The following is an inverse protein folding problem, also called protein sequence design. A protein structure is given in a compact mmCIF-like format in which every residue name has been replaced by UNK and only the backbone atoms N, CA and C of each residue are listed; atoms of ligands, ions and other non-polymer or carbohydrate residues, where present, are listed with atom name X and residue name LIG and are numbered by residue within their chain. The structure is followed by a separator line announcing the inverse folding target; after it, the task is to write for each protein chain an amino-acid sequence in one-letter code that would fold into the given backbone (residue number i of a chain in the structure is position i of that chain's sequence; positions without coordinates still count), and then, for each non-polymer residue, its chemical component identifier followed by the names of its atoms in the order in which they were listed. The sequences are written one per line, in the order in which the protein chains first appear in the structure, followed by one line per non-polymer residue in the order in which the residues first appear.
data_IF_742821786475
#
_entry.id   IF_742821786475
#
_cell.length_a   1.000
_cell.length_b   1.000
_cell.length_c   1.000
_cell.angle_alpha   90.00
_cell.angle_beta   90.00
_cell.angle_gamma   90.00
#
_symmetry.space_group_name_H-M   'P 1'
#
loop_
_entity.id
_entity.type
_entity.pdbx_description
1 polymer ?
#
# COMPACT_ATOMS: atom_id res chain seq x y z
N UNK A 1 -1.30 63.18 -47.45
CA UNK A 1 -1.70 63.29 -46.06
C UNK A 1 -2.68 61.57 -46.03
N UNK A 2 -1.74 60.15 -45.81
CA UNK A 2 -2.73 59.07 -45.28
C UNK A 2 -2.40 58.59 -43.88
N UNK A 3 -3.58 58.88 -43.52
CA UNK A 3 -3.22 58.18 -42.29
C UNK A 3 -3.48 56.48 -41.81
N UNK A 4 -2.87 55.72 -41.47
CA UNK A 4 -2.98 54.40 -41.47
C UNK A 4 -3.41 54.00 -39.96
N UNK A 5 -4.89 53.45 -39.97
CA UNK A 5 -5.23 52.74 -38.43
C UNK A 5 -4.48 51.38 -38.66
N UNK A 6 -4.02 51.53 -37.73
CA UNK A 6 -3.52 49.82 -37.21
C UNK A 6 -4.48 49.25 -36.25
N UNK A 7 -5.15 48.56 -36.89
CA UNK A 7 -6.11 47.26 -36.50
C UNK A 7 -5.39 46.84 -35.23
N UNK A 8 -5.54 46.49 -34.44
CA UNK A 8 -4.73 45.63 -33.05
C UNK A 8 -5.56 44.51 -32.76
N UNK A 9 -5.22 43.17 -33.73
CA UNK A 9 -5.88 41.98 -33.19
C UNK A 9 -5.47 41.48 -31.87
N UNK A 10 -6.32 41.01 -30.81
CA UNK A 10 -6.19 41.24 -29.11
C UNK A 10 -6.57 39.74 -29.63
N UNK A 11 -5.10 38.70 -29.28
CA UNK A 11 -5.10 37.14 -29.04
C UNK A 11 -6.30 37.33 -28.21
N UNK A 12 -7.60 36.24 -28.55
CA UNK A 12 -8.16 35.39 -27.13
C UNK A 12 -7.32 34.26 -26.57
N UNK A 13 -6.39 34.52 -25.37
CA UNK A 13 -6.26 33.48 -25.07
C UNK A 13 -7.38 32.54 -24.19
N UNK A 14 -7.65 31.42 -24.60
CA UNK A 14 -8.51 30.57 -24.22
C UNK A 14 -8.03 30.55 -22.20
N UNK A 15 -8.84 30.56 -21.54
CA UNK A 15 -8.60 29.96 -20.20
C UNK A 15 -8.28 28.25 -19.93
N UNK A 16 -7.64 28.50 -18.74
CA UNK A 16 -6.84 27.01 -18.62
C UNK A 16 -8.36 26.04 -18.59
N UNK A 17 -8.20 24.91 -19.05
CA UNK A 17 -9.26 24.12 -18.80
C UNK A 17 -9.44 24.04 -17.14
N UNK A 18 -10.25 24.18 -16.86
CA UNK A 18 -10.81 23.96 -15.10
C UNK A 18 -10.39 22.58 -14.84
N UNK A 19 -9.46 22.31 -14.05
CA UNK A 19 -9.20 21.21 -13.13
C UNK A 19 -10.26 20.24 -12.79
N UNK A 20 -10.19 19.20 -14.01
CA UNK A 20 -11.34 17.88 -13.16
C UNK A 20 -11.34 17.85 -11.53
N UNK A 21 -12.85 17.62 -11.26
CA UNK A 21 -13.12 17.71 -10.13
C UNK A 21 -12.43 16.28 -9.32
N UNK A 22 -11.75 16.85 -8.28
CA UNK A 22 -10.84 15.66 -7.71
C UNK A 22 -11.99 14.32 -7.38
N UNK A 23 -12.47 13.53 -7.89
CA UNK A 23 -13.22 12.57 -7.68
C UNK A 23 -13.37 12.73 -5.33
N UNK A 24 -14.22 12.45 -5.14
CA UNK A 24 -14.46 11.77 -3.46
C UNK A 24 -13.70 10.77 -2.98
N UNK A 25 -13.67 10.54 -1.98
CA UNK A 25 -13.42 8.93 -1.71
C UNK A 25 -14.23 7.82 -1.69
N UNK A 26 -13.43 7.12 -2.58
CA UNK A 26 -14.29 5.99 -3.53
C UNK A 26 -14.50 4.82 -1.94
N UNK A 27 -13.64 4.81 -1.01
CA UNK A 27 -13.94 3.84 0.22
C UNK A 27 -13.12 4.13 1.20
N UNK A 28 -13.02 3.31 2.55
CA UNK A 28 -12.39 3.38 3.57
C UNK A 28 -11.64 1.91 3.20
N UNK A 29 -10.48 2.11 4.08
CA UNK A 29 -9.38 0.56 4.68
C UNK A 29 -10.10 0.43 6.16
N UNK A 30 -10.59 -1.10 6.39
CA UNK A 30 -11.25 -1.22 7.79
C UNK A 30 -9.51 -0.76 8.70
N UNK A 31 -10.04 -0.01 10.02
CA UNK A 31 -9.03 -0.20 10.57
C UNK A 31 -8.19 -1.28 11.53
N UNK A 32 -7.30 -0.69 11.43
CA UNK A 32 -6.09 -1.62 11.70
C UNK A 32 -4.63 -0.86 12.01
N UNK A 33 -4.54 -1.67 13.39
CA UNK A 33 -2.98 -0.73 13.84
C UNK A 33 -1.65 -0.89 13.80
N UNK A 34 -1.61 -2.50 12.87
CA UNK A 34 -0.25 -3.15 12.23
C UNK A 34 -0.92 -3.75 10.72
N UNK A 35 0.39 -4.02 9.67
CA UNK A 35 0.10 -5.01 8.80
C UNK A 35 1.26 -5.53 8.84
N UNK A 36 0.76 -6.85 8.84
CA UNK A 36 1.90 -7.75 9.30
C UNK A 36 1.86 -8.78 7.68
N UNK A 37 3.17 -9.11 7.12
CA UNK A 37 3.46 -9.70 6.05
C UNK A 37 3.96 -10.54 6.27
N UNK A 38 3.68 -11.70 6.14
CA UNK A 38 4.21 -13.25 5.68
C UNK A 38 5.35 -13.24 4.39
N UNK A 39 6.41 -13.60 4.24
CA UNK A 39 7.27 -13.57 2.84
C UNK A 39 7.48 -15.17 2.78
N UNK A 40 7.78 -15.69 1.50
CA UNK A 40 8.33 -16.54 0.70
C UNK A 40 7.09 -17.41 0.80
N UNK A 41 6.40 -16.72 0.64
CA UNK A 41 5.23 -17.75 0.21
C UNK A 41 4.66 -17.50 -1.37
N UNK A 42 3.82 -18.81 -1.57
CA UNK A 42 3.98 -18.73 -3.54
C UNK A 42 3.05 -17.74 -4.13
N UNK A 43 3.62 -17.28 -5.10
CA UNK A 43 2.57 -16.45 -5.85
C UNK A 43 0.90 -15.87 -5.34
N UNK A 44 0.52 -15.43 -5.31
CA UNK A 44 -0.81 -15.00 -4.48
C UNK A 44 -1.63 -14.92 -5.98
N UNK A 45 -1.07 -15.23 -7.08
CA UNK A 45 -1.64 -15.51 -8.30
C UNK A 45 -2.36 -17.23 -8.16
N UNK A 46 -1.75 -18.43 -7.68
CA UNK A 46 -1.45 -19.63 -7.87
C UNK A 46 -1.86 -20.22 -6.48
N UNK A 47 -2.16 -19.48 -5.60
CA UNK A 47 -3.00 -20.03 -4.31
C UNK A 47 -4.52 -20.10 -4.47
N UNK A 48 -4.67 -20.96 -3.34
CA UNK A 48 -6.25 -21.05 -3.74
C UNK A 48 -7.00 -19.79 -3.28
N UNK A 49 -8.65 -19.84 -3.40
CA UNK A 49 -9.89 -18.53 -2.93
C UNK A 49 -9.30 -18.57 -1.45
N UNK A 50 -9.27 -19.47 -0.56
CA UNK A 50 -8.87 -19.45 0.92
C UNK A 50 -7.65 -20.04 1.38
N UNK A 51 -6.27 -19.01 1.81
CA UNK A 51 -5.19 -19.63 1.81
C UNK A 51 -4.61 -19.15 2.80
N UNK A 52 -4.15 -20.37 3.99
CA UNK A 52 -3.48 -20.23 5.19
C UNK A 52 -2.73 -21.55 5.62
N UNK A 53 -1.88 -21.16 6.57
CA UNK A 53 -0.98 -22.17 7.06
C UNK A 53 -1.75 -22.41 8.72
N UNK A 54 -1.01 -23.11 9.57
CA UNK A 54 -1.63 -23.90 10.88
C UNK A 54 -1.15 -22.45 11.46
N UNK A 55 1.04 -22.06 11.12
CA UNK A 55 1.31 -20.57 11.32
C UNK A 55 0.69 -19.41 11.34
N UNK A 56 -0.01 -19.35 10.19
CA UNK A 56 -0.11 -17.72 9.60
C UNK A 56 -1.70 -17.83 10.79
N UNK A 57 -2.91 -19.09 10.92
CA UNK A 57 -3.87 -18.77 11.38
C UNK A 57 -3.54 -18.41 13.22
N UNK A 58 -2.57 -19.21 13.88
CA UNK A 58 -2.24 -18.90 14.98
C UNK A 58 -1.53 -18.02 15.37
N UNK A 59 -1.13 -16.90 14.47
CA UNK A 59 -0.40 -16.11 14.70
C UNK A 59 -1.75 -14.52 14.30
N UNK A 60 -2.56 -14.94 13.36
CA UNK A 60 -3.74 -14.00 13.10
C UNK A 60 -4.63 -14.04 14.56
N UNK A 61 -4.88 -15.29 15.06
CA UNK A 61 -5.75 -15.41 16.56
C UNK A 61 -4.96 -14.63 17.36
N UNK A 62 -3.45 -14.28 17.82
CA UNK A 62 -2.66 -13.62 18.48
C UNK A 62 -2.84 -12.17 18.11
N UNK A 63 -2.85 -12.08 16.60
CA UNK A 63 -3.15 -10.44 16.53
C UNK A 63 -4.23 -9.89 16.57
N UNK A 64 -5.26 -10.48 16.31
CA UNK A 64 -6.28 -10.04 16.45
C UNK A 64 -7.20 -9.11 17.50
N UNK A 65 -7.01 -9.49 18.77
CA UNK A 65 -7.47 -8.66 20.00
C UNK A 65 -6.99 -7.13 19.61
N UNK A 66 -5.71 -6.89 19.26
CA UNK A 66 -5.32 -5.33 18.71
C UNK A 66 -5.04 -5.29 17.56
N UNK A 67 -5.86 -5.73 17.10
CA UNK A 67 -6.01 -5.02 15.14
C UNK A 67 -5.01 -5.42 14.20
N UNK A 68 -4.19 -6.71 14.56
CA UNK A 68 -3.21 -6.87 13.42
C UNK A 68 -4.01 -7.52 12.14
N UNK A 69 -3.12 -7.32 11.15
CA UNK A 69 -3.71 -7.76 9.87
C UNK A 69 -2.54 -9.20 9.40
N UNK A 70 -2.84 -10.44 9.15
CA UNK A 70 -1.82 -11.40 8.53
C UNK A 70 -2.52 -11.31 6.96
N UNK A 71 -1.26 -10.89 5.99
CA UNK A 71 -1.40 -11.22 4.99
C UNK A 71 -0.13 -11.73 4.70
N UNK A 72 0.16 -12.79 3.39
CA UNK A 72 1.00 -13.89 2.55
C UNK A 72 1.70 -12.79 1.44
N UNK A 73 2.86 -12.52 0.88
CA UNK A 73 3.56 -11.99 0.13
C UNK A 73 4.44 -12.68 -0.86
N UNK A 74 4.43 -13.16 -1.95
CA UNK A 74 5.86 -13.20 -2.75
C UNK A 74 6.43 -11.79 -3.00
N UNK A 75 7.40 -12.28 -2.61
CA UNK A 75 8.86 -11.00 -2.60
C UNK A 75 10.16 -11.50 -2.81
N UNK A 76 11.15 -10.25 -2.67
CA UNK A 76 12.74 -10.41 -2.38
C UNK A 76 12.90 -10.65 -0.96
N UNK A 77 12.25 -10.25 -0.15
CA UNK A 77 12.33 -10.44 1.11
C UNK A 77 13.65 -10.89 1.74
N UNK A 78 12.42 -12.30 1.61
CA UNK A 78 13.22 -13.51 2.22
C UNK A 78 12.87 -14.33 1.03
N UNK A 79 13.93 -16.27 1.68
CA UNK A 79 13.80 -17.29 0.85
C UNK A 79 12.42 -17.69 0.46
N UNK A 80 12.34 -18.60 0.24
CA UNK A 80 10.93 -19.28 0.01
C UNK A 80 10.80 -19.80 1.58
N UNK A 81 8.93 -19.79 1.95
CA UNK A 81 8.89 -20.37 3.47
C UNK A 81 8.68 -21.87 3.10
N UNK A 82 8.50 -22.74 4.22
CA UNK A 82 7.84 -23.49 4.49
C UNK A 82 6.83 -23.61 5.69
N UNK A 83 5.57 -24.63 5.33
CA UNK A 83 4.52 -25.15 6.28
C UNK A 83 4.15 -24.27 7.74
N UNK A 84 5.43 -24.94 7.96
CA UNK A 84 6.25 -24.39 9.54
C UNK A 84 7.09 -23.87 9.75
N UNK A 85 7.46 -22.76 8.77
CA UNK A 85 8.80 -21.41 9.03
C UNK A 85 8.43 -20.51 7.71
N UNK A 86 8.65 -19.46 8.59
CA UNK A 86 8.08 -17.93 7.32
C UNK A 86 9.46 -16.73 8.06
N UNK A 87 9.04 -15.76 7.27
CA UNK A 87 10.01 -15.05 8.03
C UNK A 87 8.87 -13.78 7.71
N UNK A 88 8.99 -13.02 8.24
CA UNK A 88 7.88 -11.59 8.39
C UNK A 88 7.88 -10.29 8.50
N UNK A 89 7.50 -9.06 8.06
CA UNK A 89 7.56 -8.23 8.15
C UNK A 89 6.52 -7.24 9.00
N UNK A 90 6.41 -6.76 10.04
CA UNK A 90 5.21 -5.85 10.85
C UNK A 90 5.54 -4.65 10.62
N UNK A 91 4.87 -3.83 9.78
CA UNK A 91 3.96 -2.38 9.49
C UNK A 91 3.35 -1.43 10.47
N UNK A 92 3.62 -1.08 11.69
CA UNK A 92 2.83 -0.24 12.78
C UNK A 92 2.90 1.60 12.46
N UNK A 93 1.76 1.99 11.99
CA UNK A 93 1.90 3.14 12.09
C UNK A 93 2.35 4.53 12.99
N UNK A 94 2.98 3.29 14.16
CA UNK A 94 3.36 3.88 15.54
C UNK A 94 5.03 4.28 15.26
N UNK A 95 5.68 2.76 14.72
CA UNK A 95 7.41 2.63 15.10
C UNK A 95 7.61 2.23 13.14
N UNK A 96 7.27 1.86 12.20
CA UNK A 96 7.44 1.70 10.74
C UNK A 96 7.32 0.34 10.99
N UNK A 97 8.93 -0.29 10.07
CA UNK A 97 8.79 -1.18 9.66
C UNK A 97 9.69 -2.31 11.17
N UNK A 98 9.17 -3.62 11.24
CA UNK A 98 10.26 -4.51 12.14
C UNK A 98 10.27 -5.74 11.17
N UNK A 99 11.60 -6.18 10.95
CA UNK A 99 11.65 -7.42 10.50
C UNK A 99 11.77 -8.48 11.10
N UNK A 100 11.35 -9.87 10.86
CA UNK A 100 11.26 -10.67 12.14
C UNK A 100 12.04 -12.23 11.09
N UNK A 101 13.07 -12.65 11.38
CA UNK A 101 13.95 -13.51 10.33
C UNK A 101 13.26 -14.65 10.21
N UNK A 102 12.67 -15.35 11.72
CA UNK A 102 11.75 -16.75 11.82
C UNK A 102 10.83 -16.28 12.29
N UNK A 103 9.68 -17.24 12.12
CA UNK A 103 8.71 -17.32 12.65
C UNK A 103 8.16 -19.26 12.30
N UNK A 104 8.07 -20.03 13.60
CA UNK A 104 8.05 -20.95 14.04
C UNK A 104 6.61 -21.06 15.17
N UNK A 105 6.06 -22.44 15.30
CA UNK A 105 5.14 -22.31 16.26
C UNK A 105 5.92 -22.29 17.86
N UNK A 106 7.10 -23.07 17.49
CA UNK A 106 8.02 -22.91 19.09
C UNK A 106 8.12 -21.39 19.23
N UNK A 107 8.35 -20.53 18.65
CA UNK A 107 8.46 -18.86 18.80
C UNK A 107 7.30 -18.35 18.84
N UNK A 108 5.91 -18.66 18.44
CA UNK A 108 5.13 -18.25 18.00
C UNK A 108 4.27 -16.81 19.33
N UNK A 109 4.68 -17.02 20.57
CA UNK A 109 4.28 -16.62 21.38
C UNK A 109 5.50 -14.96 21.74
N UNK A 110 6.56 -15.57 21.58
CA UNK A 110 7.63 -14.86 21.50
C UNK A 110 7.67 -13.33 20.49
N UNK A 111 7.47 -14.24 19.52
CA UNK A 111 7.06 -13.23 18.00
C UNK A 111 6.22 -12.17 18.55
N UNK A 112 5.06 -12.76 18.84
CA UNK A 112 3.41 -12.36 18.67
C UNK A 112 3.77 -11.11 19.90
N UNK A 113 4.21 -11.42 21.38
CA UNK A 113 4.50 -9.98 22.02
C UNK A 113 5.56 -9.04 21.35
N UNK A 114 6.58 -9.49 20.93
CA UNK A 114 7.10 -8.54 20.08
C UNK A 114 6.17 -7.50 18.83
N UNK A 115 5.81 -7.99 18.02
CA UNK A 115 4.83 -7.21 17.32
C UNK A 115 3.83 -6.70 18.06
N UNK A 116 2.78 -7.15 18.88
CA UNK A 116 2.35 -6.44 19.75
C UNK A 116 3.28 -5.22 20.49
N UNK A 117 4.21 -5.09 21.07
CA UNK A 117 4.69 -4.24 21.68
C UNK A 117 4.98 -2.85 20.51
N UNK A 118 5.59 -3.32 19.21
CA UNK A 118 6.12 -2.23 17.84
C UNK A 118 4.71 -1.62 17.41
N UNK A 119 3.53 -2.55 17.99
CA UNK A 119 2.46 -2.00 17.31
C UNK A 119 1.70 -0.90 18.06
N UNK A 120 1.72 -1.00 19.49
CA UNK A 120 1.32 -0.37 20.53
C UNK A 120 1.98 0.65 21.40
N UNK A 121 2.83 0.35 21.22
CA UNK A 121 4.30 1.03 22.37
C UNK A 121 5.48 2.15 21.51
N UNK A 122 4.72 3.38 21.27
CA UNK A 122 5.44 4.37 20.14
C UNK A 122 6.95 4.59 21.07
N UNK A 123 8.25 4.31 20.09
CA UNK A 123 9.21 4.47 20.29
C UNK A 123 9.84 5.60 19.60
N UNK A 124 11.17 6.13 19.12
CA UNK A 124 11.66 7.01 18.65
C UNK A 124 11.46 6.92 17.19
N UNK A 125 10.49 7.58 16.70
CA UNK A 125 10.61 7.57 14.71
C UNK A 125 12.03 7.41 14.28
N UNK A 126 12.08 5.91 13.87
CA UNK A 126 13.31 5.34 12.36
C UNK A 126 12.53 6.10 10.93
N UNK A 127 13.34 6.46 10.13
CA UNK A 127 13.11 6.72 9.45
C UNK A 127 14.21 4.91 8.67
N UNK A 128 12.87 4.32 7.80
CA UNK A 128 13.02 3.10 7.79
C UNK A 128 13.87 2.87 6.22
N UNK A 129 14.78 2.20 6.02
CA UNK A 129 15.86 1.87 4.97
C UNK A 129 14.98 1.73 3.55
N UNK A 130 13.84 0.90 3.55
CA UNK A 130 13.14 0.56 2.56
C UNK A 130 11.86 0.93 2.54
N UNK A 131 11.20 0.96 1.12
CA UNK A 131 10.28 1.42 0.87
C UNK A 131 9.37 -0.17 0.36
N UNK A 132 8.28 -0.18 0.85
CA UNK A 132 7.77 -2.02 0.22
C UNK A 132 6.60 -1.04 0.34
N UNK A 133 6.00 -1.65 -1.63
CA UNK A 133 5.26 -1.74 -2.36
C UNK A 133 4.04 -3.08 -2.71
N UNK A 134 3.05 -3.44 -2.18
CA UNK A 134 2.56 -5.06 -2.47
C UNK A 134 1.03 -4.32 -3.48
N UNK A 135 1.00 -5.66 -4.03
CA UNK A 135 0.04 -5.53 -5.46
C UNK A 135 -1.01 -6.41 -4.63
N UNK A 136 -2.08 -6.51 -4.60
CA UNK A 136 -3.07 -7.08 -4.36
C UNK A 136 -3.29 -8.35 -5.88
N UNK A 137 -2.82 -9.48 -5.80
CA UNK A 137 -2.53 -9.86 -7.23
C UNK A 137 -3.56 -11.03 -6.92
N UNK A 138 -4.71 -11.83 -6.05
CA UNK A 138 -5.04 -13.27 -5.49
C UNK A 138 -6.49 -13.15 -6.66
N UNK A 139 -6.02 -13.65 -7.81
CA UNK A 139 -6.88 -14.60 -8.44
C UNK A 139 -8.19 -15.45 -8.48
N UNK A 140 -7.73 -16.39 -7.31
CA UNK A 140 -8.72 -17.20 -7.01
C UNK A 140 -9.66 -17.13 -6.32
N UNK A 141 -9.37 -15.66 -5.96
CA UNK A 141 -10.04 -14.76 -4.70
C UNK A 141 -11.12 -14.14 -5.10
N UNK A 142 -10.60 -13.11 -6.33
CA UNK A 142 -11.10 -12.83 -6.94
C UNK A 142 -10.81 -12.16 -9.02
N UNK A 143 -11.31 -12.51 -10.06
CA UNK A 143 -10.91 -11.94 -11.04
C UNK A 143 -9.97 -10.57 -11.21
N UNK A 144 -10.68 -9.81 -10.58
CA UNK A 144 -9.98 -8.08 -10.78
C UNK A 144 -8.91 -8.22 -10.03
N UNK A 145 -8.57 -8.67 -9.06
CA UNK A 145 -7.50 -8.72 -8.34
C UNK A 145 -5.96 -9.53 -8.63
N UNK A 146 -6.73 -10.45 -9.59
CA UNK A 146 -5.61 -11.10 -10.95
C UNK A 146 -5.35 -10.31 -11.96
N UNK A 147 -6.30 -9.72 -12.66
CA UNK A 147 -6.42 -9.18 -13.30
C UNK A 147 -5.74 -7.76 -13.37
N UNK A 148 -6.37 -6.80 -13.05
CA UNK A 148 -6.08 -5.35 -12.80
C UNK A 148 -5.23 -5.19 -11.85
N UNK A 149 -4.92 -6.01 -10.83
CA UNK A 149 -3.96 -6.40 -10.22
C UNK A 149 -2.50 -6.58 -10.33
N UNK A 150 -2.59 -7.82 -11.21
CA UNK A 150 -1.63 -8.28 -11.81
C UNK A 150 -0.76 -7.46 -13.46
N UNK A 151 -2.09 -6.54 -13.56
CA UNK A 151 -1.41 -5.68 -14.63
C UNK A 151 -1.09 -4.53 -14.05
N UNK A 152 -0.82 -3.85 -12.88
CA UNK A 152 -0.32 -2.90 -11.90
C UNK A 152 1.24 -3.37 -11.30
N UNK A 153 1.45 -4.41 -11.29
CA UNK A 153 2.21 -5.16 -10.43
C UNK A 153 3.47 -5.55 -11.34
N UNK A 154 3.35 -5.84 -12.66
CA UNK A 154 4.05 -5.76 -13.98
C UNK A 154 4.12 -4.44 -14.34
N UNK A 155 3.72 -3.77 -14.40
CA UNK A 155 3.49 -2.01 -14.31
C UNK A 155 5.09 -1.40 -13.81
N UNK A 156 4.31 -1.96 -12.30
CA UNK A 156 5.58 -1.28 -11.57
C UNK A 156 6.74 -1.66 -11.46
N UNK A 157 6.78 -3.07 -11.61
CA UNK A 157 8.13 -3.69 -11.73
C UNK A 157 9.13 -3.08 -12.89
N UNK A 158 8.07 -3.07 -13.95
CA UNK A 158 9.00 -2.27 -15.70
C UNK A 158 9.48 -1.03 -15.17
N UNK A 159 8.57 -0.36 -14.56
CA UNK A 159 8.83 1.17 -14.10
C UNK A 159 10.35 1.07 -13.11
N UNK A 160 9.94 0.20 -12.24
CA UNK A 160 11.36 0.39 -10.63
C UNK A 160 12.25 -0.03 -11.73
N UNK A 161 12.57 -1.35 -12.58
CA UNK A 161 13.44 -1.76 -13.16
C UNK A 161 14.10 -0.96 -13.99
N UNK A 162 13.50 -0.10 -14.65
CA UNK A 162 13.92 1.13 -15.97
C UNK A 162 14.53 2.02 -15.03
N UNK A 163 14.27 2.61 -14.11
CA UNK A 163 14.33 3.46 -13.16
C UNK A 163 15.69 3.04 -12.06
N UNK A 164 15.97 1.82 -12.23
CA UNK A 164 17.00 1.16 -11.44
C UNK A 164 16.86 1.49 -9.62
N UNK A 165 15.80 1.63 -8.99
CA UNK A 165 15.20 2.09 -8.12
C UNK A 165 15.81 1.17 -6.92
N UNK A 166 16.52 1.30 -6.29
CA UNK A 166 17.18 0.68 -5.08
C UNK A 166 16.44 0.65 -4.09
N UNK A 167 16.15 -0.15 -2.85
CA UNK A 167 15.81 -0.05 -1.80
C UNK A 167 14.01 0.02 -1.74
N UNK A 168 13.94 -0.39 -2.81
CA UNK A 168 11.86 -0.91 -2.88
C UNK A 168 12.32 -2.04 -2.73
N UNK A 169 10.84 -2.55 -2.14
CA UNK A 169 10.54 -4.17 -2.25
C UNK A 169 8.90 -3.86 -2.71
N UNK A 170 9.01 -4.41 -3.95
CA UNK A 170 7.90 -4.82 -4.94
C UNK A 170 7.57 -6.17 -4.25
N UNK A 171 6.34 -6.42 -4.06
CA UNK A 171 5.65 -7.88 -3.87
C UNK A 171 4.58 -7.57 -4.33
N UNK A 172 3.59 -9.25 -4.66
CA UNK A 172 2.54 -9.60 -4.75
C UNK A 172 1.98 -10.11 -3.07
N UNK A 173 0.56 -9.51 -3.17
CA UNK A 173 -0.32 -10.01 -1.77
C UNK A 173 -0.86 -11.00 -1.65
N UNK A 174 -1.36 -11.50 -1.03
CA UNK A 174 -3.05 -12.15 -1.19
C UNK A 174 -3.96 -11.56 -1.13
N UNK A 175 -4.74 -11.61 -0.87
CA UNK A 175 -5.94 -10.71 -0.86
C UNK A 175 -6.38 -9.78 0.22
N UNK A 176 -6.29 -8.77 0.13
CA UNK A 176 -6.57 -7.67 1.55
C UNK A 176 -7.99 -7.15 1.75
N UNK A 177 -8.67 -7.80 0.86
CA UNK A 177 -9.98 -7.31 1.05
C UNK A 177 -10.65 -5.94 0.01
N UNK A 178 -12.01 -5.46 -0.42
CA UNK A 178 -12.18 -4.27 -1.21
C UNK A 178 -11.96 -4.57 -2.60
N UNK A 179 -12.67 -5.73 -3.42
CA UNK A 179 -11.62 -6.24 -4.61
C UNK A 179 -12.53 -5.37 -5.58
N UNK A 180 -13.40 -4.63 -5.39
CA UNK A 180 -14.68 -3.62 -6.11
C UNK A 180 -13.48 -2.65 -6.52
N UNK A 181 -12.54 -2.00 -5.52
CA UNK A 181 -11.88 -1.27 -5.76
C UNK A 181 -9.79 -1.81 -6.43
N UNK A 182 -9.68 -3.01 -7.37
CA UNK A 182 -8.79 -3.47 -7.68
C UNK A 182 -8.54 -2.19 -8.55
N UNK A 183 -7.39 -2.37 -9.29
CA UNK A 183 -6.33 -2.90 -8.11
C UNK A 183 -5.70 -2.07 -7.14
N UNK A 184 -5.76 -3.00 -6.21
CA UNK A 184 -5.06 -2.52 -4.53
C UNK A 184 -3.61 -2.51 -4.30
N UNK A 185 -3.63 -1.41 -3.88
CA UNK A 185 -1.62 -1.41 -3.68
C UNK A 185 -1.68 -0.92 -2.23
N UNK A 186 -0.68 -1.18 -1.53
CA UNK A 186 -0.37 -0.98 -0.12
C UNK A 186 0.96 -0.56 0.22
N UNK A 187 1.40 0.46 0.84
CA UNK A 187 2.59 0.85 0.92
C UNK A 187 3.36 1.02 2.64
N UNK A 188 4.09 0.70 2.69
CA UNK A 188 4.96 1.03 3.74
C UNK A 188 6.34 1.41 3.99
N UNK A 189 6.44 1.90 4.89
CA UNK A 189 6.01 2.26 6.10
C UNK A 189 4.90 3.32 6.39
N UNK A 190 4.65 4.37 4.90
CA UNK A 190 3.15 5.14 5.07
C UNK A 190 2.31 4.93 5.68
N UNK A 191 2.05 3.29 5.26
CA UNK A 191 0.68 2.87 5.76
C UNK A 191 -0.35 3.29 4.87
N UNK A 192 -0.54 3.82 3.36
CA UNK A 192 -1.07 4.30 2.73
C UNK A 192 -1.65 3.26 1.85
N UNK A 193 -2.68 3.09 1.36
CA UNK A 193 -3.51 2.57 0.52
C UNK A 193 -4.42 3.17 -0.54
N UNK A 194 -3.94 2.42 -1.81
CA UNK A 194 -4.34 3.08 -3.08
C UNK A 194 -5.40 1.89 -3.70
N UNK A 195 -6.89 2.63 -4.44
CA UNK A 195 -7.61 1.20 -5.14
C UNK A 195 -7.84 2.45 -6.32
N UNK A 196 -8.15 1.59 -7.09
CA UNK A 196 -8.58 1.66 -9.03
C UNK A 196 -7.57 2.38 -9.72
N UNK A 197 -5.66 1.64 -9.00
CA UNK A 197 -4.74 2.25 -9.59
C UNK A 197 -4.55 1.32 -11.05
N UNK A 198 -4.51 2.31 -12.31
CA UNK A 198 -4.43 1.68 -13.21
C UNK A 198 -3.18 1.96 -13.91
N UNK A 199 -2.46 1.13 -14.97
CA UNK A 199 -1.20 0.79 -15.27
C UNK A 199 -0.92 2.53 -15.99
N UNK A 200 -1.61 3.35 -16.00
CA UNK A 200 -0.99 4.32 -16.70
C UNK A 200 -0.68 5.72 -15.44
N UNK A 201 -1.26 5.51 -14.11
CA UNK A 201 -1.03 6.11 -13.05
C UNK A 201 0.17 5.13 -12.16
N UNK A 202 1.05 4.42 -12.89
CA UNK A 202 1.93 3.74 -12.20
C UNK A 202 3.16 4.69 -12.00
N UNK A 203 3.57 5.51 -13.40
CA UNK A 203 4.68 6.55 -12.88
C UNK A 203 4.73 7.64 -11.61
N UNK A 204 3.19 8.76 -11.94
CA UNK A 204 3.14 9.23 -11.40
C UNK A 204 2.99 8.94 -9.71
N UNK A 205 2.77 7.72 -9.28
CA UNK A 205 2.26 7.26 -8.25
C UNK A 205 3.84 6.72 -7.57
N UNK A 206 4.77 5.93 -8.68
CA UNK A 206 6.01 6.10 -7.97
C UNK A 206 6.59 7.00 -7.84
N UNK A 207 6.57 8.41 -8.74
CA UNK A 207 6.98 9.84 -8.16
C UNK A 207 6.59 10.02 -6.87
N UNK A 208 5.77 10.18 -6.59
CA UNK A 208 4.97 10.65 -5.67
C UNK A 208 5.58 9.65 -3.71
N UNK A 209 5.30 8.58 -4.10
CA UNK A 209 5.76 7.71 -3.34
C UNK A 209 7.65 7.48 -3.44
N UNK A 210 8.46 7.37 -4.22
CA UNK A 210 9.60 7.53 -3.89
C UNK A 210 10.31 9.54 -3.10
N UNK A 211 9.66 10.68 -3.35
CA UNK A 211 9.87 11.44 -2.90
C UNK A 211 9.15 11.60 -1.28
N UNK A 212 8.33 10.77 -1.19
CA UNK A 212 8.13 10.98 0.36
C UNK A 212 8.83 9.98 1.65
N UNK A 213 8.55 10.57 2.80
CA UNK A 213 9.72 10.18 3.95
C UNK A 213 9.68 8.76 3.91
N UNK A 214 10.60 8.07 3.79
CA UNK A 214 10.09 6.39 4.79
C UNK A 214 9.86 6.25 6.10
N UNK A 215 8.81 6.66 6.51
CA UNK A 215 8.39 6.61 7.77
C UNK A 215 7.03 6.17 7.53
N UNK A 216 6.48 6.06 8.76
CA UNK A 216 4.94 6.25 9.43
C UNK A 216 4.20 7.79 9.01
N UNK A 217 3.37 7.95 8.11
CA UNK A 217 2.83 9.21 7.89
C UNK A 217 1.98 9.17 9.10
N UNK A 218 1.91 10.95 9.90
CA UNK A 218 0.95 11.24 11.25
C UNK A 218 -0.52 11.50 10.67
N UNK A 219 -1.35 11.17 11.77
CA UNK A 219 -3.03 11.41 11.07
C UNK A 219 -2.96 12.44 10.24
N UNK A 220 -2.72 13.67 10.78
CA UNK A 220 -2.85 15.13 10.11
C UNK A 220 -1.93 15.28 8.86
N UNK A 221 -1.03 14.42 8.45
CA UNK A 221 -0.77 14.75 7.20
C UNK A 221 -1.17 14.35 5.98
N UNK A 222 -1.57 15.01 4.69
CA UNK A 222 -2.04 14.64 3.77
C UNK A 222 -1.78 13.37 2.79
N UNK A 223 -3.38 12.85 2.38
CA UNK A 223 -3.06 11.67 1.82
C UNK A 223 -2.58 11.48 0.85
N UNK A 224 -1.06 11.09 0.49
CA UNK A 224 -0.82 10.80 -0.78
C UNK A 224 -1.43 10.39 -1.83
N UNK A 225 -1.44 10.94 -2.97
CA UNK A 225 -1.87 10.61 -4.56
C UNK A 225 -3.46 10.70 -3.66
N UNK A 226 -4.02 11.64 -3.82
CA UNK A 226 -5.51 11.65 -3.36
C UNK A 226 -6.28 11.29 -3.99
N UNK A 227 -6.33 11.17 -5.49
CA UNK A 227 -7.15 10.58 -6.34
C UNK A 227 -7.62 9.41 -6.56
N UNK A 228 -6.46 8.85 -5.77
CA UNK A 228 -6.49 6.86 -5.73
C UNK A 228 -5.94 6.13 -4.92
N UNK A 229 -6.17 7.13 -3.42
CA UNK A 229 -5.99 7.18 -1.91
C UNK A 229 -7.56 6.45 -1.69
N UNK A 230 -7.39 5.58 -0.58
CA UNK A 230 -8.45 4.73 0.08
C UNK A 230 -8.55 4.63 1.45
N UNK A 231 -7.19 5.20 2.03
CA UNK A 231 -7.01 5.20 3.42
C UNK A 231 -5.80 4.85 3.91
N UNK A 232 -5.55 5.15 5.32
CA UNK A 232 -4.16 4.55 6.11
C UNK A 232 -4.27 4.07 6.97
N UNK A 233 -2.99 2.72 7.21
CA UNK A 233 -3.38 2.03 8.33
C UNK A 233 -3.07 3.12 10.16
N UNK A 234 -3.80 2.79 11.00
CA UNK A 234 -3.76 3.51 11.94
C UNK A 234 -5.09 4.63 12.03
N UNK A 235 -5.75 4.82 11.07
CA UNK A 235 -6.88 5.99 10.69
C UNK A 235 -8.32 5.19 10.72
N UNK A 236 -9.22 5.80 11.43
CA UNK A 236 -10.80 5.22 11.49
C UNK A 236 -11.57 5.88 10.54
N UNK A 237 -12.77 5.41 9.76
CA UNK A 237 -13.45 5.91 9.08
C UNK A 237 -14.09 7.60 9.36
N UNK A 238 -14.11 7.63 10.17
CA UNK A 238 -14.56 9.18 10.17
C UNK A 238 -12.79 10.00 9.64
N UNK A 239 -11.98 9.75 10.15
CA UNK A 239 -10.53 10.44 9.75
C UNK A 239 -10.06 10.17 8.97
N UNK A 240 -10.51 9.19 8.09
CA UNK A 240 -9.87 8.65 6.62
C UNK A 240 -10.70 9.91 5.92
N UNK A 241 -12.35 9.60 5.96
CA UNK A 241 -13.24 10.77 5.21
C UNK A 241 -12.72 11.93 5.49
N UNK A 242 -12.40 12.67 6.82
CA UNK A 242 -11.68 13.79 6.50
C UNK A 242 -10.53 14.02 5.97
N UNK A 243 -9.68 13.24 6.08
CA UNK A 243 -8.49 13.38 5.73
C UNK A 243 -8.87 13.33 4.02
N UNK A 244 -9.48 12.49 3.08
CA UNK A 244 -10.03 12.91 1.98
C UNK A 244 -10.04 13.83 1.20
N UNK A 245 -9.94 14.36 -0.01
CA UNK A 245 -10.37 15.62 -0.13
C UNK A 245 -11.80 15.56 -0.46
N UNK A 246 -12.49 17.00 0.22
CA UNK A 246 -13.81 17.07 -0.29
C UNK A 246 -14.48 16.54 -1.34
N UNK A 247 -15.90 15.84 -1.83
CA UNK A 247 -16.57 15.66 -3.02
C UNK A 247 -16.66 17.31 -3.05
N UNK A 248 -16.48 17.41 -4.60
CA UNK A 248 -17.11 18.62 -5.69
C UNK A 248 -18.37 18.15 -5.35
#
# INVERSE_FOLDING_TARGET
MFRRVATRLRAFVAPPAAAEPVPSLHATVAYHCAHIVLHGAPSPQTVPSRYSTELSRALQLKTTPWRGLVNFASDSVSNPSSEDRCALTVFSALNGSLHVPQLTMDNLDEVAEQLHRHATVPTALKVDEKLYIYVCTHTARDCRCGETGGAVYRAMRAELDARQTANVVLGEVTHVGQHQFAANVLVFPHGEWFGRVTVDAVPSLLDTLLASPRRPLAPSEPALYPSLWRGRMGLNKEQQTQLAPPSA
#
